data_IF_003414530220
#
_entry.id   IF_003414530220
#
_cell.length_a   1.000
_cell.length_b   1.000
_cell.length_c   1.000
_cell.angle_alpha   90.00
_cell.angle_beta   90.00
_cell.angle_gamma   90.00
#
_symmetry.space_group_name_H-M   'P 1'
#
loop_
_entity.id
_entity.type
_entity.pdbx_description
1 polymer ?
#
# COMPACT_ATOMS: atom_id res chain seq x y z
N UNK A 1 0.32 -11.20 2.56
CA UNK A 1 1.03 -10.45 3.93
C UNK A 1 1.78 -9.91 3.23
N UNK A 2 2.10 -7.78 3.37
CA UNK A 2 3.12 -7.67 2.87
C UNK A 2 4.37 -7.91 4.09
N UNK A 3 5.55 -7.76 2.98
CA UNK A 3 6.75 -8.21 3.76
C UNK A 3 7.78 -7.29 3.22
N UNK A 4 8.68 -6.31 4.12
CA UNK A 4 9.87 -6.15 4.07
C UNK A 4 11.01 -6.77 4.76
N UNK A 5 11.81 -7.55 3.34
CA UNK A 5 13.26 -8.73 3.75
C UNK A 5 14.21 -7.81 4.24
N UNK A 6 14.36 -6.27 4.43
CA UNK A 6 15.25 -5.87 4.77
C UNK A 6 15.79 -6.42 6.62
N UNK A 7 16.89 -6.03 6.72
CA UNK A 7 16.83 -5.77 8.07
C UNK A 7 17.19 -4.80 8.72
N UNK A 8 15.88 -4.66 9.73
CA UNK A 8 15.66 -3.20 10.68
C UNK A 8 16.46 -3.16 12.02
N UNK A 9 17.20 -2.01 12.07
CA UNK A 9 17.83 -1.60 13.28
C UNK A 9 17.46 0.37 13.70
N UNK A 10 16.97 0.21 15.27
CA UNK A 10 16.93 1.07 15.48
C UNK A 10 16.64 1.53 17.03
N UNK A 11 15.94 2.75 17.87
CA UNK A 11 15.79 2.64 18.77
C UNK A 11 14.34 3.33 19.03
N UNK A 12 13.85 2.80 19.92
CA UNK A 12 12.64 3.27 20.81
C UNK A 12 13.07 4.20 22.13
N UNK A 13 12.47 5.24 21.79
CA UNK A 13 12.35 6.00 23.15
C UNK A 13 10.89 6.29 23.98
N UNK A 14 10.74 7.30 24.83
CA UNK A 14 9.72 7.23 25.13
C UNK A 14 9.01 8.53 24.66
N UNK A 15 7.72 8.69 23.61
CA UNK A 15 7.36 9.46 22.67
C UNK A 15 8.20 9.35 20.92
N UNK A 16 8.94 8.28 21.24
CA UNK A 16 9.69 8.57 19.50
C UNK A 16 9.76 6.98 19.10
N UNK A 17 10.39 7.08 17.72
CA UNK A 17 10.45 6.22 17.27
C UNK A 17 11.08 6.42 16.00
N UNK A 18 12.71 5.92 16.21
CA UNK A 18 13.15 5.56 15.04
C UNK A 18 13.86 4.31 14.26
N UNK A 19 13.91 4.00 13.19
CA UNK A 19 13.83 2.86 12.36
C UNK A 19 14.74 3.23 11.39
N UNK A 20 15.45 2.36 10.79
CA UNK A 20 16.04 2.48 9.34
C UNK A 20 16.65 0.80 9.11
N UNK A 21 16.32 0.81 7.35
CA UNK A 21 17.17 -0.64 7.03
C UNK A 21 18.29 0.15 5.89
N UNK A 22 18.46 -1.08 5.25
CA UNK A 22 19.19 -0.35 3.78
C UNK A 22 18.81 0.53 2.75
N UNK A 23 17.32 0.70 2.88
CA UNK A 23 16.60 1.73 1.98
C UNK A 23 15.81 2.84 2.69
N UNK A 24 15.56 2.72 3.79
CA UNK A 24 14.57 3.49 4.09
C UNK A 24 15.03 3.76 5.78
N UNK A 25 14.28 4.66 6.02
CA UNK A 25 14.34 5.46 7.64
C UNK A 25 12.79 5.90 7.95
N UNK A 26 12.19 5.21 8.49
CA UNK A 26 11.45 5.91 9.83
C UNK A 26 11.13 6.66 10.62
N UNK A 27 10.79 7.44 11.05
CA UNK A 27 10.86 8.45 12.15
C UNK A 27 9.20 8.64 12.77
N UNK A 28 9.00 7.89 13.61
CA UNK A 28 7.66 8.61 14.13
C UNK A 28 7.79 9.65 15.35
N UNK A 29 6.97 9.92 16.22
CA UNK A 29 6.32 10.78 17.13
C UNK A 29 4.79 10.38 17.82
N UNK A 30 5.84 9.94 18.97
CA UNK A 30 4.07 9.47 20.28
C UNK A 30 3.70 10.50 21.25
N UNK A 31 2.96 10.71 21.23
CA UNK A 31 2.27 11.53 22.37
C UNK A 31 0.60 10.35 23.03
N UNK A 32 0.87 9.85 24.21
CA UNK A 32 0.35 9.05 25.22
C UNK A 32 -0.47 7.94 24.38
N UNK A 33 0.72 7.23 23.60
CA UNK A 33 0.51 6.44 23.31
C UNK A 33 -0.34 6.65 21.58
N UNK A 34 -0.22 7.94 21.33
CA UNK A 34 -1.32 8.28 19.85
C UNK A 34 -0.39 8.95 19.21
N UNK A 35 -0.22 8.50 17.76
CA UNK A 35 0.85 8.84 16.74
C UNK A 35 0.46 10.25 16.27
N UNK A 36 1.64 11.34 16.49
CA UNK A 36 1.72 12.44 16.38
C UNK A 36 2.24 12.59 14.90
N UNK A 37 3.19 11.89 14.25
CA UNK A 37 3.45 11.95 13.02
C UNK A 37 4.41 10.56 12.58
N UNK A 38 3.92 9.49 11.58
CA UNK A 38 5.37 8.88 11.12
C UNK A 38 5.49 9.78 9.97
N UNK A 39 6.72 9.53 9.05
CA UNK A 39 7.44 10.07 8.20
C UNK A 39 8.51 8.56 8.06
N UNK A 40 8.10 8.21 6.71
CA UNK A 40 9.07 6.91 6.07
C UNK A 40 9.81 7.46 5.15
N UNK A 41 11.21 7.61 4.33
CA UNK A 41 12.16 7.84 3.58
C UNK A 41 12.80 6.57 2.79
N UNK A 42 12.80 6.98 1.70
CA UNK A 42 13.38 5.96 0.95
C UNK A 42 14.10 6.65 -0.41
N UNK A 43 15.03 6.58 -0.78
CA UNK A 43 15.18 7.59 -1.78
C UNK A 43 14.71 9.38 -1.54
N UNK A 44 14.26 9.27 -2.82
CA UNK A 44 13.25 10.90 -2.91
C UNK A 44 11.85 10.43 -2.36
N UNK A 45 11.57 9.54 -2.15
CA UNK A 45 10.25 8.55 -1.99
C UNK A 45 9.83 9.06 -0.24
N UNK A 46 8.36 9.87 -0.13
CA UNK A 46 7.88 9.53 0.91
C UNK A 46 6.82 8.71 1.54
N UNK A 47 6.61 8.35 2.82
CA UNK A 47 5.32 8.40 3.35
C UNK A 47 5.20 9.24 4.45
N UNK A 48 4.18 9.73 4.45
CA UNK A 48 3.97 10.62 5.62
C UNK A 48 2.29 9.84 6.34
N UNK A 49 2.31 10.18 7.89
CA UNK A 49 1.01 9.53 8.58
C UNK A 49 0.71 10.68 9.69
N UNK A 50 -0.10 11.87 9.57
CA UNK A 50 -0.40 12.38 10.95
C UNK A 50 -1.92 12.48 10.73
N UNK A 51 -2.09 12.91 12.65
CA UNK A 51 -3.54 12.47 12.91
C UNK A 51 -4.29 13.86 12.26
N UNK A 52 -5.50 12.62 11.97
CA UNK A 52 -6.29 14.40 11.19
C UNK A 52 -8.03 14.31 11.93
N UNK A 53 -8.49 14.58 12.49
CA UNK A 53 -9.62 14.47 13.73
C UNK A 53 -9.60 13.17 14.10
N UNK A 54 -10.36 12.45 14.58
CA UNK A 54 -10.22 10.80 15.25
C UNK A 54 -9.76 9.74 14.75
N UNK A 55 -8.97 10.41 13.47
CA UNK A 55 -8.18 9.10 12.10
C UNK A 55 -6.79 9.91 12.07
N UNK A 56 -6.57 8.92 10.99
CA UNK A 56 -4.71 9.65 10.49
C UNK A 56 -5.51 9.79 8.84
N UNK A 57 -4.46 10.87 8.58
CA UNK A 57 -4.37 10.87 7.31
C UNK A 57 -2.91 10.58 6.51
N UNK A 58 -3.15 9.79 5.79
CA UNK A 58 -1.86 9.28 4.89
C UNK A 58 -1.48 9.43 3.72
N UNK A 59 -0.71 10.06 3.06
CA UNK A 59 -0.04 10.35 1.78
C UNK A 59 1.32 9.33 1.30
N UNK A 60 1.51 8.91 0.29
CA UNK A 60 2.39 8.56 -0.33
C UNK A 60 2.77 9.34 -1.42
N UNK A 61 4.43 9.57 -2.01
CA UNK A 61 4.65 10.02 -2.83
C UNK A 61 6.35 9.89 -3.09
N UNK A 62 6.33 9.16 -4.50
CA UNK A 62 7.81 9.06 -5.08
C UNK A 62 7.94 7.85 -4.35
N UNK A 63 6.94 6.42 -3.47
CA UNK A 63 7.74 5.77 -2.97
C UNK A 63 8.49 4.71 -3.87
N UNK A 64 9.27 4.05 -3.89
CA UNK A 64 9.25 3.04 -4.66
C UNK A 64 9.00 1.50 -3.74
N UNK A 65 8.40 1.03 -4.67
CA UNK A 65 7.81 -0.41 -3.56
C UNK A 65 8.50 -1.40 -3.58
N UNK A 66 9.84 -1.64 -4.24
CA UNK A 66 10.80 -2.89 -4.08
C UNK A 66 11.70 -1.71 -2.18
N UNK A 67 12.27 -2.86 -1.57
CA UNK A 67 12.44 -4.45 -1.82
C UNK A 67 11.00 -5.12 -0.76
N UNK A 68 9.64 -4.20 -0.88
CA UNK A 68 8.61 -4.83 -0.05
C UNK A 68 8.23 -6.12 -1.15
N UNK A 69 7.72 -7.15 -0.66
CA UNK A 69 6.93 -8.53 -1.22
C UNK A 69 5.56 -8.89 -0.46
N UNK A 70 5.20 -9.37 -1.44
CA UNK A 70 3.79 -9.69 -1.04
C UNK A 70 3.30 -11.44 -1.11
N UNK A 71 3.60 -11.51 0.24
CA UNK A 71 3.08 -13.15 0.29
C UNK A 71 1.94 -13.44 0.15
N UNK A 72 1.53 -14.58 -0.30
CA UNK A 72 0.61 -14.87 -0.52
C UNK A 72 0.28 -16.36 0.16
N UNK A 73 -0.33 -17.09 0.74
CA UNK A 73 -0.31 -18.21 1.87
C UNK A 73 -0.07 -19.45 0.94
N UNK A 74 1.01 -20.11 1.09
CA UNK A 74 1.66 -21.18 0.31
C UNK A 74 2.40 -21.20 -0.92
N UNK A 75 2.63 -19.85 -1.18
CA UNK A 75 3.57 -19.37 -2.02
C UNK A 75 4.91 -18.52 -2.00
N UNK A 76 5.69 -18.98 -2.95
CA UNK A 76 6.56 -18.33 -2.46
C UNK A 76 6.58 -16.36 -2.45
N UNK A 77 6.94 -15.63 -1.78
CA UNK A 77 6.68 -14.28 -1.44
C UNK A 77 6.91 -13.25 -2.95
N UNK A 78 5.79 -12.51 -3.28
CA UNK A 78 6.52 -11.89 -4.92
C UNK A 78 6.76 -10.79 -4.39
N UNK A 79 7.73 -10.20 -5.48
CA UNK A 79 8.54 -9.28 -5.33
C UNK A 79 7.28 -7.48 -6.12
N UNK A 80 7.49 -6.87 -5.48
CA UNK A 80 6.40 -5.65 -5.74
C UNK A 80 7.41 -4.45 -6.16
N UNK A 81 7.16 -4.32 -7.28
CA UNK A 81 8.25 -3.47 -8.23
C UNK A 81 7.03 -2.49 -8.65
N UNK A 82 7.91 -1.15 -9.19
CA UNK A 82 6.93 0.36 -9.41
C UNK A 82 6.89 1.59 -8.23
N UNK A 83 6.61 2.48 -8.70
CA UNK A 83 6.23 3.88 -7.90
C UNK A 83 4.87 4.22 -6.83
N UNK A 84 5.25 4.44 -6.03
CA UNK A 84 3.67 4.54 -5.41
C UNK A 84 3.14 5.90 -5.14
N UNK A 85 2.34 6.39 -5.72
CA UNK A 85 1.59 7.85 -5.30
C UNK A 85 0.44 7.73 -4.35
N UNK A 86 -0.06 8.27 -3.67
CA UNK A 86 -1.32 7.93 -3.05
C UNK A 86 -1.81 8.76 -2.07
N UNK A 87 -2.72 8.69 -0.84
CA UNK A 87 -3.29 9.28 -0.05
C UNK A 87 -4.39 8.67 0.64
N UNK A 88 -5.05 8.79 1.63
CA UNK A 88 -6.16 8.27 1.93
C UNK A 88 -6.42 8.77 3.72
N UNK A 89 -6.89 7.81 4.37
CA UNK A 89 -7.48 7.79 6.37
C UNK A 89 -7.10 6.55 6.55
N UNK A 90 -6.57 6.59 7.45
CA UNK A 90 -6.14 5.69 8.31
C UNK A 90 -6.86 5.65 9.49
N UNK A 91 -7.73 4.58 10.16
CA UNK A 91 -8.43 4.91 11.50
C UNK A 91 -7.73 3.52 12.32
N UNK A 92 -7.81 3.18 13.70
CA UNK A 92 -6.97 2.19 14.00
C UNK A 92 -7.76 1.34 15.03
N UNK A 93 -8.43 1.92 15.64
CA UNK A 93 -9.85 1.34 16.45
C UNK A 93 -11.30 2.24 16.25
N UNK A 94 -11.88 2.08 15.38
CA UNK A 94 -11.78 0.59 14.85
C UNK A 94 -10.80 0.84 13.76
N UNK A 95 -10.33 -0.98 13.35
CA UNK A 95 -9.45 -0.32 11.83
C UNK A 95 -10.58 -0.02 10.98
N UNK A 96 -10.13 1.04 9.89
CA UNK A 96 -10.31 1.26 8.90
C UNK A 96 -9.56 1.99 7.84
N UNK A 97 -9.16 1.88 6.86
CA UNK A 97 -7.94 2.44 5.57
C UNK A 97 -9.35 2.65 4.54
N UNK A 98 -9.40 4.15 3.69
CA UNK A 98 -10.09 4.43 2.95
C UNK A 98 -8.52 5.09 1.57
N UNK A 99 -8.59 5.37 0.95
CA UNK A 99 -7.89 6.49 -0.17
C UNK A 99 -7.55 5.90 -1.55
N UNK A 100 -7.00 6.38 -2.36
CA UNK A 100 -6.46 6.28 -3.59
C UNK A 100 -5.31 5.70 -3.50
N UNK A 101 -4.82 5.43 -4.92
CA UNK A 101 -3.16 4.95 -5.03
C UNK A 101 -3.07 5.02 -6.51
N UNK A 102 -1.96 5.28 -6.94
CA UNK A 102 -1.21 4.77 -8.21
C UNK A 102 0.39 4.36 -8.41
N UNK A 103 0.58 3.04 -9.06
CA UNK A 103 1.33 2.58 -9.12
C UNK A 103 2.46 2.90 -10.88
N UNK A 104 3.42 3.70 -10.88
CA UNK A 104 3.23 3.59 -11.89
C UNK A 104 4.68 2.49 -12.09
N UNK A 105 4.57 1.99 -13.54
CA UNK A 105 5.55 0.52 -13.35
C UNK A 105 5.13 -0.76 -13.06
N UNK A 106 4.13 -0.92 -12.64
CA UNK A 106 3.96 -1.62 -11.51
C UNK A 106 4.28 -3.02 -12.06
N UNK A 107 5.29 -3.82 -11.35
CA UNK A 107 5.42 -5.25 -11.41
C UNK A 107 5.40 -6.21 -10.67
N UNK A 108 4.60 -6.85 -10.48
CA UNK A 108 4.25 -8.31 -9.60
C UNK A 108 4.21 -9.69 -10.33
N UNK A 109 5.08 -10.55 -10.04
CA UNK A 109 5.00 -11.72 -11.21
C UNK A 109 5.34 -11.39 -12.31
N UNK A 110 4.25 -11.91 -13.10
CA UNK A 110 4.37 -12.09 -14.35
C UNK A 110 3.66 -10.82 -14.81
N UNK A 111 2.70 -10.40 -14.05
CA UNK A 111 1.74 -8.67 -14.79
C UNK A 111 2.78 -7.53 -14.23
N UNK A 112 3.00 -7.04 -15.73
CA UNK A 112 3.59 -5.65 -16.28
C UNK A 112 2.41 -4.78 -16.46
N UNK A 113 2.78 -3.97 -15.90
CA UNK A 113 2.17 -2.70 -16.47
C UNK A 113 2.71 -1.66 -16.54
N UNK A 114 2.10 -0.17 -17.17
CA UNK A 114 2.56 1.19 -17.21
C UNK A 114 1.86 2.03 -16.11
N UNK A 115 0.75 1.48 -15.24
CA UNK A 115 0.25 2.02 -14.77
C UNK A 115 -1.00 1.14 -13.84
N UNK A 116 -0.83 1.08 -12.70
CA UNK A 116 -2.56 0.71 -11.42
C UNK A 116 -2.70 1.69 -10.93
N UNK A 117 -3.83 1.93 -10.97
CA UNK A 117 -5.18 2.83 -10.02
C UNK A 117 -5.64 1.54 -9.40
N UNK A 118 -5.46 2.14 -8.38
CA UNK A 118 -6.46 1.85 -6.69
C UNK A 118 -7.44 2.50 -6.22
N UNK A 119 -8.01 2.34 -5.54
CA UNK A 119 -9.37 2.92 -5.03
C UNK A 119 -9.96 1.97 -3.60
N UNK A 120 -10.19 2.33 -2.70
CA UNK A 120 -11.45 1.44 -2.11
C UNK A 120 -11.47 1.79 -0.16
N UNK A 121 -12.25 0.89 0.03
CA UNK A 121 -12.22 1.06 1.41
C UNK A 121 -12.16 -0.35 2.32
N UNK A 122 -11.53 -0.21 3.57
CA UNK A 122 -11.43 -1.55 4.52
C UNK A 122 -12.02 -0.83 5.68
N UNK A 123 -12.86 -1.66 6.35
CA UNK A 123 -13.91 -1.24 7.41
C UNK A 123 -14.01 -2.72 8.59
N UNK A 124 -13.51 -3.18 9.38
CA UNK A 124 -13.58 -4.38 10.20
C UNK A 124 -14.81 -4.37 10.04
N UNK A 125 -15.82 -5.26 9.37
CA UNK A 125 -14.99 -6.81 9.14
C UNK A 125 -15.14 -6.49 7.49
N UNK A 126 -15.88 -5.43 6.82
CA UNK A 126 -15.83 -5.30 5.24
C UNK A 126 -15.02 -4.99 4.66
N UNK A 127 -14.55 -4.90 3.10
CA UNK A 127 -13.88 -4.54 2.30
C UNK A 127 -14.63 -3.79 0.53
N UNK A 128 -14.01 -2.90 0.47
CA UNK A 128 -14.88 -2.80 -1.20
C UNK A 128 -13.28 -2.06 -1.86
N UNK A 129 -12.57 -3.05 -2.85
CA UNK A 129 -11.80 -2.21 -3.67
C UNK A 129 -11.92 -2.11 -4.88
N UNK A 130 -11.42 -1.68 -5.99
CA UNK A 130 -11.10 -1.43 -7.21
C UNK A 130 -9.82 -1.03 -7.66
N UNK A 131 -9.08 -1.39 -9.04
CA UNK A 131 -8.51 -1.54 -9.81
C UNK A 131 -8.46 -1.49 -11.28
N UNK A 132 -7.62 -0.68 -11.77
CA UNK A 132 -7.66 -0.41 -13.15
C UNK A 132 -5.58 -0.54 -13.30
N UNK A 133 -5.63 -1.84 -14.41
CA UNK A 133 -4.34 -1.61 -14.64
C UNK A 133 -4.04 -1.16 -16.04
N UNK A 134 -3.47 -0.48 -16.56
CA UNK A 134 -2.99 -0.71 -17.90
C UNK A 134 -1.78 -1.34 -18.21
N UNK A 135 -1.97 -2.34 -18.80
CA UNK A 135 -1.07 -3.37 -18.97
C UNK A 135 0.01 -2.68 -20.18
N UNK A 136 1.47 -3.08 -20.66
CA UNK A 136 2.32 -2.61 -21.37
C UNK A 136 1.68 -2.35 -22.56
N UNK A 137 1.70 -3.30 -23.29
CA UNK A 137 0.55 -3.20 -24.55
C UNK A 137 -1.12 -2.35 -24.63
N UNK A 138 -1.72 -2.49 -25.43
CA UNK A 138 -3.04 -1.71 -24.81
C UNK A 138 -4.41 -2.24 -24.41
N UNK A 139 -5.02 -1.54 -24.31
CA UNK A 139 -6.21 -1.90 -23.49
C UNK A 139 -6.43 -1.31 -22.15
N UNK A 140 -7.12 -2.04 -20.88
CA UNK A 140 -7.32 -2.00 -19.80
C UNK A 140 -7.85 -3.39 -19.12
N UNK A 141 -7.42 -3.46 -17.90
CA UNK A 141 -8.09 -4.87 -16.70
C UNK A 141 -8.71 -3.52 -15.59
N UNK A 142 -10.02 -3.79 -15.39
CA UNK A 142 -10.60 -3.37 -14.45
C UNK A 142 -10.73 -4.48 -13.52
N UNK A 143 -10.14 -4.23 -12.24
CA UNK A 143 -10.94 -5.59 -11.17
C UNK A 143 -11.30 -4.62 -10.02
N UNK A 144 -12.56 -5.72 -9.55
CA UNK A 144 -13.29 -5.19 -8.05
C UNK A 144 -13.17 -6.39 -7.07
N UNK A 145 -13.26 -5.85 -5.69
CA UNK A 145 -13.22 -7.19 -5.17
C UNK A 145 -14.13 -6.37 -3.88
N UNK A 146 -15.07 -7.02 -3.29
CA UNK A 146 -15.95 -6.77 -2.18
C UNK A 146 -16.29 -7.91 -1.13
N UNK A 147 -16.14 -7.33 0.00
CA UNK A 147 -16.40 -9.31 0.81
C UNK A 147 -16.27 -8.46 2.58
N UNK A 148 -16.63 -9.75 3.07
CA UNK A 148 -15.97 -9.76 4.60
C UNK A 148 -14.90 -10.35 4.75
N UNK A 149 -14.34 -10.21 6.31
CA UNK A 149 -13.30 -10.79 6.56
C UNK A 149 -13.91 -12.54 7.29
N UNK A 150 -13.79 -13.48 6.82
CA UNK A 150 -13.94 -14.66 6.46
C UNK A 150 -15.89 -14.94 6.16
N UNK A 151 -15.68 -13.89 5.63
CA UNK A 151 -17.25 -13.90 4.90
C UNK A 151 -17.18 -14.05 3.28
N UNK A 152 -18.29 -14.12 2.18
CA UNK A 152 -18.88 -14.05 1.13
C UNK A 152 -17.38 -13.52 0.48
N UNK A 153 -16.95 -13.72 -0.62
CA UNK A 153 -15.94 -12.86 -1.62
C UNK A 153 -16.31 -12.82 -2.97
N UNK A 154 -16.76 -11.83 -3.43
CA UNK A 154 -17.03 -11.14 -4.76
C UNK A 154 -16.01 -10.29 -5.33
N UNK A 155 -15.10 -11.01 -6.33
CA UNK A 155 -14.36 -10.52 -7.80
C UNK A 155 -15.10 -10.68 -8.84
N UNK A 156 -14.63 -9.63 -9.36
CA UNK A 156 -15.15 -9.32 -10.97
C UNK A 156 -13.70 -8.47 -11.66
N UNK A 157 -13.58 -9.22 -12.83
CA UNK A 157 -12.38 -8.63 -13.76
C UNK A 157 -13.23 -8.70 -15.20
N UNK A 158 -12.60 -6.77 -15.56
CA UNK A 158 -13.01 -7.16 -16.91
C UNK A 158 -12.11 -6.86 -17.65
N UNK A 159 -11.94 -7.01 -19.00
CA UNK A 159 -10.72 -7.07 -19.71
C UNK A 159 -11.06 -6.32 -20.84
N UNK A 160 -10.63 -4.82 -21.59
CA UNK A 160 -10.95 -4.05 -22.52
C UNK A 160 -9.77 -4.08 -23.81
N UNK A 161 -10.25 -3.90 -24.95
CA UNK A 161 -9.11 -4.03 -25.83
C UNK A 161 -7.52 -4.55 -25.41
N UNK A 162 -7.57 -5.57 -24.61
CA UNK A 162 -6.34 -6.31 -24.28
C UNK A 162 -5.71 -6.71 -26.12
N UNK A 163 -4.48 -6.27 -26.23
CA UNK A 163 -3.28 -6.94 -27.00
C UNK A 163 -2.08 -7.17 -26.35
N UNK A 164 -1.35 -8.50 -27.04
CA UNK A 164 0.11 -8.94 -26.12
C UNK A 164 0.97 -7.19 -26.93
N UNK A 165 1.70 -7.22 -25.10
CA UNK A 165 2.82 -6.17 -25.54
C UNK A 165 3.94 -7.20 -25.85
#
# INVERSE_FOLDING_TARGET
GLQAPELWQGSWQPGSLRLSSASTQVVARLKDNRLQSLQAVKGDGTISVVPSGGAYRWAARQWALAPLHLGLRGNRPLPLNGVLEGNGRLGLDPLFLQGQASVSDPALAWIKGRQLQLSGVLRYPGFDFSAEVLPQGSGSVQLSSRGAWNGPLNLQAEARKLQPG
#
